data_IF_190345822901
#
_entry.id   IF_190345822901
#
_cell.length_a   1.000
_cell.length_b   1.000
_cell.length_c   1.000
_cell.angle_alpha   90.00
_cell.angle_beta   90.00
_cell.angle_gamma   90.00
#
_symmetry.space_group_name_H-M   'P 1'
#
loop_
_entity.id
_entity.type
_entity.pdbx_description
1 polymer ?
#
# COMPACT_ATOMS: atom_id res chain seq x y z
N UNK A 1 -9.44 -15.84 -10.78
CA UNK A 1 -8.07 -15.15 -10.60
C UNK A 1 -7.35 -15.05 -9.79
N UNK A 2 -6.08 -15.02 -9.80
CA UNK A 2 -5.13 -14.65 -8.83
C UNK A 2 -5.11 -12.93 -8.46
N UNK A 3 -5.24 -13.13 -6.91
CA UNK A 3 -4.90 -11.74 -6.06
C UNK A 3 -3.38 -12.33 -5.64
N UNK A 4 -2.16 -11.37 -6.11
CA UNK A 4 -0.85 -11.60 -5.32
C UNK A 4 -0.71 -10.22 -4.18
N UNK A 5 -0.15 -10.42 -3.39
CA UNK A 5 -0.12 -9.39 -2.02
C UNK A 5 1.59 -9.50 -1.77
N UNK A 6 2.87 -8.91 -2.79
CA UNK A 6 3.80 -8.76 -3.04
C UNK A 6 4.86 -7.93 -2.12
N UNK A 7 5.64 -8.26 -1.39
CA UNK A 7 6.72 -7.51 -0.26
C UNK A 7 7.89 -8.52 -0.73
N UNK A 8 8.87 -7.54 -0.53
CA UNK A 8 10.45 -8.34 -0.95
C UNK A 8 10.70 -9.32 -0.89
N UNK A 9 10.37 -10.05 0.51
CA UNK A 9 10.73 -11.66 1.36
C UNK A 9 9.54 -12.21 1.11
N UNK A 10 8.63 -12.06 0.98
CA UNK A 10 6.68 -12.90 1.02
C UNK A 10 5.66 -12.67 -0.02
N UNK A 11 5.45 -13.21 -0.87
CA UNK A 11 4.38 -13.49 -1.71
C UNK A 11 3.02 -14.03 -1.43
N UNK A 12 2.02 -13.43 -0.81
CA UNK A 12 1.02 -13.98 -0.77
C UNK A 12 -0.07 -14.26 -1.99
N UNK A 13 -0.51 -15.23 -2.27
CA UNK A 13 -1.21 -15.52 -3.55
C UNK A 13 -2.51 -15.96 -2.70
N UNK A 14 -3.88 -15.55 -3.71
CA UNK A 14 -4.82 -16.20 -3.39
C UNK A 14 -5.59 -15.94 -4.89
N UNK A 15 -6.50 -17.29 -4.37
CA UNK A 15 -7.07 -17.80 -5.87
C UNK A 15 -8.46 -17.56 -5.67
N UNK A 16 -9.99 -16.64 -6.36
CA UNK A 16 -11.03 -16.40 -5.74
C UNK A 16 -11.41 -15.84 -6.94
N UNK A 17 -12.89 -15.47 -6.50
CA UNK A 17 -13.55 -14.65 -7.02
C UNK A 17 -14.49 -13.30 -5.78
N UNK A 18 -14.97 -12.27 -6.74
CA UNK A 18 -15.83 -11.58 -6.10
C UNK A 18 -17.09 -11.08 -6.19
N UNK A 19 -18.15 -12.76 -7.00
CA UNK A 19 -19.01 -12.84 -7.18
C UNK A 19 -20.37 -12.52 -6.30
N UNK A 20 -21.14 -12.05 -6.76
CA UNK A 20 -22.79 -11.86 -5.36
C UNK A 20 -22.10 -11.21 -3.97
N UNK A 21 -21.06 -10.02 -4.23
CA UNK A 21 -21.25 -9.13 -3.18
C UNK A 21 -20.30 -9.55 -1.99
N UNK A 22 -19.94 -10.89 -2.62
CA UNK A 22 -19.30 -11.52 -1.35
C UNK A 22 -17.67 -12.29 -2.27
N UNK A 23 -16.34 -12.10 -1.26
CA UNK A 23 -15.26 -12.61 -1.66
C UNK A 23 -15.25 -14.21 -1.12
N UNK A 24 -15.28 -14.75 -2.13
CA UNK A 24 -14.85 -16.28 -1.89
C UNK A 24 -13.15 -16.57 -2.55
N UNK A 25 -12.65 -16.96 -1.38
CA UNK A 25 -11.15 -17.75 -1.27
C UNK A 25 -11.47 -19.42 -1.68
N UNK A 26 -10.51 -19.36 -2.67
CA UNK A 26 -11.00 -21.13 -2.85
C UNK A 26 -9.45 -22.04 -2.32
N UNK A 27 -8.58 -20.63 -2.73
CA UNK A 27 -7.33 -21.61 -2.20
C UNK A 27 -5.86 -20.47 -1.61
N UNK A 28 -4.95 -20.61 -0.80
CA UNK A 28 -4.25 -19.46 -0.74
C UNK A 28 -2.77 -20.26 -0.41
N UNK A 29 -1.48 -19.56 -0.54
CA UNK A 29 -0.21 -19.49 -0.98
C UNK A 29 0.43 -18.81 -0.26
N UNK A 30 1.54 -19.03 0.17
CA UNK A 30 2.61 -17.99 0.83
C UNK A 30 4.16 -18.52 0.14
N UNK A 31 4.76 -17.62 -0.56
CA UNK A 31 5.79 -17.92 -1.09
C UNK A 31 7.05 -17.31 -0.48
N UNK A 32 8.13 -17.62 0.47
CA UNK A 32 8.87 -16.86 0.52
C UNK A 32 10.33 -16.62 -0.81
N UNK A 33 10.14 -14.79 -0.76
CA UNK A 33 11.19 -14.41 -2.03
C UNK A 33 12.80 -14.50 -1.64
N UNK A 34 13.92 -14.79 -2.31
CA UNK A 34 15.27 -14.92 -2.64
C UNK A 34 15.54 -13.48 -2.37
N UNK A 35 16.67 -12.94 -1.33
CA UNK A 35 16.88 -11.65 -1.67
C UNK A 35 17.35 -10.49 -2.92
N UNK A 36 17.52 -11.25 -4.09
CA UNK A 36 18.21 -10.78 -4.78
C UNK A 36 16.70 -10.59 -6.52
N UNK A 37 15.68 -10.88 -5.86
CA UNK A 37 14.85 -11.56 -6.77
C UNK A 37 13.55 -10.09 -6.64
N UNK A 38 13.18 -9.41 -5.64
CA UNK A 38 12.66 -8.49 -5.49
C UNK A 38 13.77 -7.23 -4.92
N UNK A 39 13.43 -5.71 -4.76
CA UNK A 39 14.42 -4.93 -4.24
C UNK A 39 13.18 -3.51 -3.99
N UNK A 40 13.01 -3.19 -2.94
CA UNK A 40 11.68 -1.87 -2.53
C UNK A 40 10.74 -1.79 -3.57
N UNK A 41 10.00 -3.55 -3.82
CA UNK A 41 8.88 -3.42 -4.42
C UNK A 41 9.09 -3.54 -5.89
N UNK A 42 9.93 -3.24 -6.35
CA UNK A 42 11.25 -3.35 -8.19
C UNK A 42 11.38 -4.90 -8.11
N UNK A 43 10.24 -5.70 -9.29
CA UNK A 43 11.24 -7.01 -9.68
C UNK A 43 12.83 -6.84 -9.99
N UNK A 44 13.69 -7.21 -9.45
CA UNK A 44 14.81 -7.32 -10.13
C UNK A 44 15.44 -8.71 -10.92
N UNK A 45 14.83 -9.49 -10.66
CA UNK A 45 15.40 -11.03 -10.96
C UNK A 45 14.07 -11.50 -11.77
N UNK A 46 13.22 -10.99 -13.11
CA UNK A 46 12.24 -11.18 -13.64
C UNK A 46 12.33 -12.96 -14.12
N UNK A 47 13.49 -13.41 -14.38
CA UNK A 47 13.11 -14.77 -14.68
C UNK A 47 13.09 -15.54 -13.67
N UNK A 48 13.85 -15.67 -12.55
CA UNK A 48 13.83 -16.45 -11.29
C UNK A 48 12.79 -15.99 -10.43
N UNK A 49 12.05 -14.68 -10.29
CA UNK A 49 10.89 -15.01 -9.84
C UNK A 49 9.74 -15.66 -10.94
N UNK A 50 9.70 -15.56 -11.69
CA UNK A 50 8.81 -16.01 -12.61
C UNK A 50 8.58 -17.66 -12.48
N UNK A 51 10.07 -18.37 -12.80
CA UNK A 51 9.72 -19.64 -12.32
C UNK A 51 9.33 -20.00 -10.80
N UNK A 52 9.89 -19.05 -10.14
CA UNK A 52 9.53 -19.52 -8.92
C UNK A 52 8.07 -19.46 -8.53
N UNK A 53 7.51 -18.33 -8.48
CA UNK A 53 5.99 -18.36 -8.86
C UNK A 53 4.99 -19.39 -9.42
N UNK A 54 5.95 -19.60 -10.49
CA UNK A 54 4.84 -20.67 -11.29
C UNK A 54 5.27 -22.18 -10.92
N UNK A 55 5.94 -22.30 -10.78
CA UNK A 55 6.28 -23.95 -9.93
C UNK A 55 5.76 -24.22 -8.61
N UNK A 56 5.46 -23.10 -7.83
CA UNK A 56 4.44 -23.03 -6.78
C UNK A 56 3.24 -22.88 -7.11
N UNK A 57 2.55 -22.24 -7.56
CA UNK A 57 1.26 -21.81 -8.51
C UNK A 57 0.80 -23.13 -9.06
N UNK A 58 1.37 -23.69 -9.98
CA UNK A 58 1.65 -25.11 -10.80
C UNK A 58 1.03 -26.37 -9.39
N UNK A 59 2.26 -26.30 -8.73
CA UNK A 59 2.02 -27.66 -7.43
C UNK A 59 0.56 -27.42 -6.57
N UNK A 60 0.23 -26.40 -6.45
CA UNK A 60 -0.97 -25.95 -5.85
C UNK A 60 -2.31 -26.07 -6.68
N UNK A 61 -1.50 -26.57 -7.78
CA UNK A 61 -3.07 -26.26 -8.85
C UNK A 61 -3.81 -24.98 -9.08
N UNK A 62 -3.22 -23.83 -8.72
CA UNK A 62 -3.65 -22.26 -8.76
C UNK A 62 -3.84 -21.58 -9.86
N UNK A 63 -3.00 -22.19 -11.13
CA UNK A 63 -3.13 -21.66 -12.36
C UNK A 63 -4.68 -21.38 -12.97
N UNK A 64 -4.50 -19.85 -13.20
CA UNK A 64 -5.38 -18.41 -13.52
C UNK A 64 -4.95 -18.39 -14.68
N UNK A 65 -5.77 -17.50 -15.75
CA UNK A 65 -5.40 -16.71 -16.68
C UNK A 65 -4.78 -14.96 -16.27
N UNK A 66 -5.76 -14.83 -15.34
CA UNK A 66 -5.69 -13.63 -14.97
C UNK A 66 -5.76 -13.44 -13.92
N UNK A 67 -4.83 -11.65 -13.64
CA UNK A 67 -4.07 -11.69 -11.87
C UNK A 67 -4.30 -10.13 -11.50
N UNK A 68 -3.99 -9.86 -10.34
CA UNK A 68 -4.23 -8.41 -9.78
C UNK A 68 -3.20 -8.29 -9.02
N UNK A 69 -2.16 -7.23 -8.90
CA UNK A 69 -0.88 -7.29 -8.16
C UNK A 69 -1.13 -6.07 -6.90
N UNK A 70 -1.33 -6.73 -5.50
CA UNK A 70 -0.73 -5.48 -4.67
C UNK A 70 0.68 -5.01 -3.99
N UNK A 71 1.21 -4.18 -4.27
CA UNK A 71 2.67 -4.24 -3.80
C UNK A 71 2.65 -2.96 -2.69
N UNK A 72 4.06 -3.05 -1.55
CA UNK A 72 4.42 -2.31 -1.17
C UNK A 72 5.83 -1.49 -1.63
N UNK A 73 6.15 0.24 -1.11
CA UNK A 73 7.41 0.65 -1.52
C UNK A 73 7.32 1.90 -1.02
N UNK A 74 8.97 1.90 -0.61
CA UNK A 74 9.11 3.33 0.14
C UNK A 74 9.40 4.18 -0.91
N UNK A 75 9.46 3.75 -2.09
CA UNK A 75 9.75 5.08 -3.07
C UNK A 75 8.32 5.96 -3.51
N UNK A 76 7.36 5.03 -2.92
CA UNK A 76 5.80 5.34 -3.20
C UNK A 76 5.64 6.93 -2.69
N UNK A 77 5.29 7.97 -2.94
CA UNK A 77 5.31 9.15 -2.77
C UNK A 77 3.48 9.65 -2.77
N UNK A 78 3.09 10.13 -1.47
CA UNK A 78 2.06 10.75 -1.23
C UNK A 78 1.63 12.14 -0.76
N UNK A 79 1.12 12.74 -1.77
CA UNK A 79 0.95 14.15 -1.53
C UNK A 79 -0.65 14.40 -1.46
N UNK A 80 -1.20 14.96 -0.32
CA UNK A 80 -2.78 16.18 -0.12
C UNK A 80 -2.37 17.12 -1.16
N UNK A 81 -3.31 17.32 -2.14
CA UNK A 81 -3.22 18.07 -2.52
C UNK A 81 -4.92 19.19 -2.43
N UNK A 82 -5.08 20.13 -2.63
CA UNK A 82 -6.13 20.64 -3.05
C UNK A 82 -6.30 21.33 -4.24
N UNK A 83 -7.11 20.91 -5.37
CA UNK A 83 -7.45 20.91 -6.69
C UNK A 83 -8.46 21.21 -7.40
N UNK A 84 -8.80 22.34 -7.99
CA UNK A 84 -10.11 22.77 -8.62
C UNK A 84 -10.72 21.51 -9.07
N UNK A 85 -12.12 21.27 -9.09
CA UNK A 85 -13.07 19.99 -9.33
C UNK A 85 -13.12 20.52 -11.30
N UNK A 86 -12.80 19.15 -11.99
CA UNK A 86 -12.43 19.41 -13.45
C UNK A 86 -13.18 17.54 -13.54
N UNK A 87 -12.86 17.62 -14.99
CA UNK A 87 -13.48 16.24 -15.57
C UNK A 87 -12.62 15.62 -16.11
N UNK A 88 -12.23 14.10 -15.94
CA UNK A 88 -11.85 13.17 -16.64
C UNK A 88 -10.28 13.56 -16.52
N UNK A 89 -9.54 13.48 -17.62
CA UNK A 89 -8.06 13.18 -17.74
C UNK A 89 -7.72 15.09 -17.84
N UNK A 90 -8.27 15.85 -17.59
CA UNK A 90 -8.09 17.72 -17.38
C UNK A 90 -7.67 17.36 -15.37
N UNK A 91 -8.82 16.50 -14.42
CA UNK A 91 -8.54 16.92 -13.70
C UNK A 91 -6.92 16.06 -13.01
N UNK A 92 -6.83 14.90 -14.05
CA UNK A 92 -5.51 14.23 -13.68
C UNK A 92 -3.90 14.71 -14.23
N UNK A 93 -4.35 15.87 -15.15
CA UNK A 93 -3.39 16.77 -15.41
C UNK A 93 -3.15 17.57 -14.77
N UNK A 94 -4.03 18.36 -13.86
CA UNK A 94 -4.01 19.04 -12.90
C UNK A 94 -2.94 18.44 -11.59
N UNK A 95 -3.71 17.63 -11.02
CA UNK A 95 -2.84 16.69 -10.42
C UNK A 95 -1.23 16.48 -10.63
N UNK A 96 -1.06 16.43 -11.61
CA UNK A 96 0.27 15.62 -12.58
C UNK A 96 1.23 17.00 -12.40
N UNK A 97 0.60 18.39 -12.79
CA UNK A 97 1.45 19.39 -12.60
C UNK A 97 1.44 19.47 -10.82
N UNK A 98 0.59 19.64 -10.27
CA UNK A 98 1.08 20.37 -8.59
C UNK A 98 1.99 19.18 -8.33
N UNK A 99 1.74 17.96 -8.75
CA UNK A 99 3.12 16.87 -8.23
C UNK A 99 4.22 16.65 -8.43
N UNK A 100 4.24 17.79 -9.76
CA UNK A 100 5.76 17.91 -10.66
C UNK A 100 6.26 19.25 -9.84
N UNK A 101 5.23 20.74 -9.72
CA UNK A 101 5.79 21.83 -9.12
C UNK A 101 5.85 21.69 -7.85
N UNK A 102 5.02 20.62 -6.84
CA UNK A 102 5.78 20.64 -5.07
C UNK A 102 6.61 19.72 -4.95
N UNK A 103 6.76 18.71 -5.78
CA UNK A 103 7.05 17.51 -5.50
C UNK A 103 8.64 17.11 -6.41
N UNK A 104 8.28 18.16 -7.17
CA UNK A 104 9.80 17.73 -8.72
C UNK A 104 9.34 16.39 -9.17
N UNK A 105 8.12 15.45 -8.59
CA UNK A 105 8.08 14.66 -9.84
C UNK A 105 7.72 14.36 -11.15
N UNK A 106 8.61 14.03 -11.77
CA UNK A 106 8.64 13.51 -13.34
C UNK A 106 7.77 12.96 -14.45
N UNK A 107 8.24 12.63 -15.82
CA UNK A 107 7.34 11.49 -16.48
C UNK A 107 7.90 9.95 -15.81
N UNK A 108 8.74 9.84 -15.44
CA UNK A 108 9.42 8.70 -15.17
C UNK A 108 8.39 8.36 -13.84
N UNK A 109 7.62 8.50 -13.00
CA UNK A 109 5.89 8.35 -12.24
C UNK A 109 5.05 7.88 -12.93
N UNK A 110 4.64 6.66 -12.87
CA UNK A 110 3.11 7.26 -12.83
C UNK A 110 2.42 7.33 -11.70
N UNK A 111 1.06 8.64 -11.85
CA UNK A 111 0.40 9.14 -10.98
C UNK A 111 -0.62 8.73 -10.78
N UNK A 112 -1.58 8.66 -9.57
CA UNK A 112 -2.87 8.36 -9.43
C UNK A 112 -3.39 9.32 -8.25
N UNK A 113 -4.75 9.40 -8.30
CA UNK A 113 -5.36 10.15 -7.02
C UNK A 113 -6.74 9.44 -6.44
N UNK A 114 -6.98 9.75 -5.20
CA UNK A 114 -7.81 9.66 -4.81
C UNK A 114 -8.74 10.83 -4.25
N UNK A 115 -9.72 11.16 -4.47
CA UNK A 115 -10.60 12.59 -3.51
C UNK A 115 -10.71 11.98 -2.42
N UNK A 116 -10.60 12.94 -1.53
CA UNK A 116 -10.65 12.80 -0.28
C UNK A 116 -11.41 13.54 0.82
N UNK A 117 -12.23 14.40 -0.08
CA UNK A 117 -13.09 15.78 0.73
C UNK A 117 -13.27 17.14 -0.19
N UNK A 118 -14.04 18.02 0.11
CA UNK A 118 -14.36 19.22 -0.38
C UNK A 118 -12.86 19.74 -0.10
N UNK A 119 -12.44 21.55 -0.18
CA UNK A 119 -11.50 22.04 0.15
C UNK A 119 -11.78 22.73 1.16
N UNK A 120 -13.34 23.27 1.48
CA UNK A 120 -13.48 24.02 2.52
C UNK A 120 -13.85 25.82 1.64
N UNK A 121 -14.51 26.20 2.93
CA UNK A 121 -14.91 27.46 2.32
C UNK A 121 -13.73 28.21 2.25
N UNK A 122 -12.47 28.15 1.88
CA UNK A 122 -11.59 29.05 1.73
C UNK A 122 -10.96 28.62 0.32
N UNK A 123 -11.81 27.38 -0.25
CA UNK A 123 -11.25 26.96 -1.90
C UNK A 123 -12.55 26.64 -1.93
N UNK A 124 -13.43 27.21 -2.84
CA UNK A 124 -14.71 27.04 -3.19
C UNK A 124 -14.57 26.59 -4.58
N UNK A 125 -15.39 25.10 -4.54
CA UNK A 125 -15.05 24.51 -6.14
C UNK A 125 -13.51 23.98 -5.93
N UNK A 126 -13.06 23.61 -5.31
CA UNK A 126 -12.15 22.80 -5.57
C UNK A 126 -12.17 21.34 -4.41
N UNK A 127 -11.48 20.38 -4.55
CA UNK A 127 -11.49 19.31 -4.03
C UNK A 127 -9.91 18.85 -3.22
N UNK A 128 -9.73 18.19 -2.04
CA UNK A 128 -8.70 17.46 -1.34
C UNK A 128 -8.53 16.20 -2.09
N UNK A 129 -7.28 16.42 -2.76
CA UNK A 129 -6.97 14.59 -3.39
C UNK A 129 -5.58 14.24 -1.97
N UNK A 130 -5.97 13.35 -1.98
CA UNK A 130 -4.54 12.41 -1.96
C UNK A 130 -3.88 11.66 -3.19
N UNK A 131 -3.07 12.20 -4.02
CA UNK A 131 -2.00 12.07 -4.67
C UNK A 131 -1.31 11.30 -4.56
N UNK A 132 -0.94 10.31 -5.69
CA UNK A 132 -0.01 9.10 -5.07
C UNK A 132 0.92 8.86 -6.21
N UNK A 133 2.35 9.02 -5.97
CA UNK A 133 3.24 8.84 -7.37
C UNK A 133 3.87 7.37 -7.47
N UNK A 134 4.81 6.81 -7.98
CA UNK A 134 5.15 5.64 -7.50
C UNK A 134 5.92 5.39 -9.23
N UNK A 135 7.58 4.89 -8.73
CA UNK A 135 8.32 4.83 -9.95
C UNK A 135 8.21 3.86 -11.17
N UNK A 136 8.05 4.27 -12.49
CA UNK A 136 7.42 3.99 -13.25
C UNK A 136 7.86 2.47 -13.46
N UNK A 137 8.96 2.29 -13.33
CA UNK A 137 10.22 1.24 -13.37
C UNK A 137 9.60 -0.18 -12.69
N UNK A 138 8.99 0.38 -11.39
CA UNK A 138 8.16 -0.58 -10.54
C UNK A 138 6.80 -1.39 -10.87
N UNK A 139 6.74 -0.03 -11.86
CA UNK A 139 5.09 -0.39 -12.60
C UNK A 139 5.50 -1.47 -13.99
N UNK A 140 6.34 -1.13 -14.30
CA UNK A 140 6.86 -1.97 -15.89
C UNK A 140 7.52 -2.92 -15.25
N UNK A 141 8.05 -3.40 -14.34
CA UNK A 141 8.91 -4.57 -13.77
C UNK A 141 7.43 -5.57 -13.50
N UNK A 142 6.86 -5.17 -13.12
CA UNK A 142 5.51 -6.40 -12.66
C UNK A 142 4.29 -6.29 -14.20
N UNK A 143 4.47 -5.58 -15.15
CA UNK A 143 3.91 -5.78 -16.29
C UNK A 143 4.94 -6.61 -16.97
N UNK A 144 6.08 -7.22 -17.31
CA UNK A 144 7.28 -7.47 -17.85
C UNK A 144 6.86 -9.05 -16.75
N UNK A 145 7.11 -9.09 -15.30
CA UNK A 145 7.07 -10.28 -14.83
C UNK A 145 5.02 -11.44 -15.29
N UNK A 146 4.29 -10.73 -15.21
CA UNK A 146 3.33 -11.44 -15.39
C UNK A 146 3.09 -11.59 -16.94
N UNK A 147 3.84 -11.08 -17.98
CA UNK A 147 3.81 -11.02 -19.59
C UNK A 147 4.43 -12.07 -19.84
N UNK A 148 5.30 -12.65 -18.82
CA UNK A 148 6.76 -13.93 -18.82
C UNK A 148 5.75 -14.85 -18.29
N UNK A 149 5.08 -14.80 -17.05
CA UNK A 149 4.61 -16.18 -16.87
C UNK A 149 2.79 -16.12 -17.79
N UNK A 150 2.63 -15.44 -18.34
CA UNK A 150 1.53 -15.76 -19.75
C UNK A 150 0.48 -15.42 -18.73
N UNK A 151 0.49 -14.56 -17.77
CA UNK A 151 -0.85 -13.64 -17.25
C UNK A 151 -1.51 -12.88 -17.63
N UNK A 152 -2.37 -12.27 -17.53
CA UNK A 152 -3.23 -10.86 -18.01
C UNK A 152 -3.23 -10.19 -16.57
N UNK A 153 -2.19 -9.23 -16.59
CA UNK A 153 -2.74 -8.37 -15.18
C UNK A 153 -3.38 -7.26 -15.21
N UNK A 154 -4.58 -7.60 -14.66
CA UNK A 154 -5.37 -6.78 -14.84
C UNK A 154 -5.51 -5.59 -14.09
N UNK A 155 -4.78 -5.44 -12.81
CA UNK A 155 -4.19 -4.29 -12.27
C UNK A 155 -3.32 -4.67 -11.45
N UNK A 156 -2.62 -3.49 -11.26
CA UNK A 156 -1.59 -2.95 -10.01
C UNK A 156 -2.14 -1.65 -9.06
N UNK A 157 -1.76 -2.39 -7.89
CA UNK A 157 -2.43 -1.95 -6.77
C UNK A 157 -1.11 -1.48 -6.05
N UNK A 158 -1.25 -0.37 -4.95
CA UNK A 158 -0.46 -0.11 -3.83
C UNK A 158 -1.51 -0.65 -2.64
N UNK A 159 -0.50 -1.49 -1.00
CA UNK A 159 -0.82 -2.05 -0.17
C UNK A 159 -1.70 -0.77 0.21
N UNK A 160 -1.57 -0.10 0.69
CA UNK A 160 -2.73 1.03 1.49
C UNK A 160 -4.00 1.48 0.68
N UNK A 161 -3.82 1.13 -0.57
CA UNK A 161 -5.19 1.04 -1.33
C UNK A 161 -6.34 0.36 -1.27
N UNK A 162 -5.31 -1.19 -1.09
CA UNK A 162 -6.32 -2.42 -0.52
C UNK A 162 -6.40 -2.37 0.63
N UNK A 163 -5.74 -2.12 1.72
CA UNK A 163 -6.50 -2.24 2.88
C UNK A 163 -7.55 -1.21 3.38
N UNK A 164 -7.17 -0.05 2.42
CA UNK A 164 -8.34 0.79 2.67
C UNK A 164 -9.64 0.91 2.21
N UNK A 165 -9.60 -0.09 1.06
CA UNK A 165 -10.96 -0.86 1.03
C UNK A 165 -12.09 -1.69 1.89
N UNK A 166 -11.04 -2.28 2.48
CA UNK A 166 -11.37 -3.20 3.86
C UNK A 166 -11.62 -2.25 4.98
N UNK A 167 -10.82 -1.54 5.49
CA UNK A 167 -11.14 -0.71 6.57
C UNK A 167 -12.19 0.20 6.28
N UNK A 168 -12.50 0.49 5.22
CA UNK A 168 -14.02 1.72 5.11
C UNK A 168 -14.93 0.78 4.17
N UNK A 169 -14.92 -0.15 4.27
CA UNK A 169 -16.12 -1.25 4.40
C UNK A 169 -16.70 -1.09 5.86
N UNK A 170 -15.96 -1.57 6.25
CA UNK A 170 -16.45 -2.05 7.94
C UNK A 170 -16.81 -0.95 8.76
N UNK A 171 -18.24 -0.89 8.50
CA UNK A 171 -18.71 0.92 9.86
C UNK A 171 -18.41 0.90 11.13
N UNK A 172 -17.74 -0.43 11.70
CA UNK A 172 -17.41 -0.12 12.94
C UNK A 172 -16.38 0.86 13.53
N UNK A 173 -15.21 0.79 11.94
CA UNK A 173 -14.10 1.49 12.32
C UNK A 173 -14.61 3.27 11.84
N UNK A 174 -15.24 3.71 11.39
CA UNK A 174 -15.65 4.54 11.65
C UNK A 174 -15.97 5.51 13.41
N UNK A 175 -16.60 5.08 13.62
CA UNK A 175 -16.48 5.08 15.20
C UNK A 175 -14.76 5.15 16.22
N UNK A 176 -13.92 4.93 15.09
CA UNK A 176 -12.57 4.90 15.99
C UNK A 176 -11.34 5.59 15.06
N UNK A 177 -11.92 6.22 14.11
CA UNK A 177 -11.46 7.20 13.87
C UNK A 177 -11.57 8.22 14.47
N UNK A 178 -9.93 9.14 14.74
CA UNK A 178 -8.66 8.87 13.67
C UNK A 178 -8.11 6.99 14.24
N UNK A 179 -7.96 7.09 13.19
CA UNK A 179 -7.46 5.16 12.97
C UNK A 179 -6.18 5.00 12.41
N UNK A 180 -5.45 4.28 12.99
CA UNK A 180 -4.34 4.33 12.25
C UNK A 180 -3.66 2.54 11.90
N UNK A 181 -3.91 2.54 10.36
CA UNK A 181 -3.21 0.96 10.12
C UNK A 181 -1.81 0.79 9.72
N UNK A 182 -1.27 -0.07 10.76
CA UNK A 182 0.02 -0.49 10.38
C UNK A 182 0.06 -1.88 9.43
N UNK A 183 1.10 -1.89 8.40
CA UNK A 183 1.68 -2.94 8.10
C UNK A 183 2.96 -3.06 8.48
N UNK A 184 3.19 -4.58 8.76
CA UNK A 184 4.40 -4.91 9.47
C UNK A 184 5.25 -5.61 8.33
N UNK A 185 6.41 -5.48 7.73
CA UNK A 185 7.11 -6.20 7.01
C UNK A 185 8.89 -6.29 7.95
N UNK A 186 9.48 -6.99 7.45
CA UNK A 186 10.89 -6.84 8.18
C UNK A 186 11.69 -5.36 7.79
N UNK A 187 11.56 -5.49 6.46
CA UNK A 187 12.42 -4.16 5.77
C UNK A 187 11.47 -3.09 5.42
N UNK A 188 10.32 -3.06 6.14
CA UNK A 188 9.29 -1.61 6.26
C UNK A 188 8.16 -1.66 6.82
N UNK A 189 7.68 -0.68 7.62
CA UNK A 189 6.52 -0.19 7.84
C UNK A 189 5.72 0.45 6.95
N UNK A 190 4.41 -0.12 6.75
CA UNK A 190 3.26 0.79 5.90
C UNK A 190 2.31 1.42 6.97
N UNK A 191 2.43 3.06 6.75
CA UNK A 191 1.09 3.26 7.41
C UNK A 191 0.43 4.12 7.04
N UNK A 192 -0.59 4.05 7.17
CA UNK A 192 -2.13 4.67 6.98
C UNK A 192 -3.35 5.05 7.85
N UNK A 193 -2.97 6.47 7.86
CA UNK A 193 -4.08 7.08 8.50
C UNK A 193 -5.33 7.17 7.83
N UNK A 194 -6.52 6.74 8.46
CA UNK A 194 -8.52 7.27 8.32
C UNK A 194 -8.36 8.62 9.87
N UNK A 195 -9.31 9.72 8.46
CA UNK A 195 -9.80 10.36 9.22
C UNK A 195 -11.13 10.86 8.68
N UNK A 196 -12.20 10.94 9.56
CA UNK A 196 -13.23 11.45 8.49
C UNK A 196 -14.19 10.33 7.81
N UNK A 197 -13.35 8.93 8.02
CA UNK A 197 -14.62 8.21 6.89
C UNK A 197 -13.93 8.05 5.80
N UNK A 198 -12.53 8.35 5.47
CA UNK A 198 -11.42 8.05 4.44
C UNK A 198 -10.42 7.83 4.73
N UNK A 199 -9.03 7.87 3.38
CA UNK A 199 -7.86 7.81 3.87
C UNK A 199 -7.47 9.48 3.90
N UNK A 200 -6.71 9.42 5.12
CA UNK A 200 -5.70 10.90 5.12
C UNK A 200 -4.54 10.94 4.73
N UNK A 201 -3.63 9.50 4.94
CA UNK A 201 -2.40 9.98 4.12
C UNK A 201 -2.10 8.41 4.36
N UNK A 202 -0.78 8.50 4.07
CA UNK A 202 -0.25 7.02 3.85
C UNK A 202 1.34 7.07 3.56
N UNK A 203 1.95 6.26 4.15
CA UNK A 203 3.68 6.58 4.00
C UNK A 203 4.31 5.18 4.19
N UNK A 204 5.36 4.87 3.30
CA UNK A 204 6.36 3.78 3.69
C UNK A 204 7.19 4.01 3.82
N UNK A 205 7.87 3.47 5.37
CA UNK A 205 9.30 3.94 6.14
C UNK A 205 9.86 2.59 6.00
N UNK A 206 11.64 2.47 5.69
CA UNK A 206 11.76 1.24 5.65
C UNK A 206 12.87 1.55 6.47
N UNK A 207 12.78 0.60 7.23
CA UNK A 207 12.93 -0.20 8.32
C UNK A 207 14.48 -1.33 8.42
N UNK A 208 15.28 -0.56 9.13
CA UNK A 208 16.81 -2.19 8.97
C UNK A 208 17.07 -2.38 10.23
N UNK A 209 17.74 -3.77 10.86
CA UNK A 209 18.19 -4.01 11.78
C UNK A 209 19.12 -2.86 12.43
N UNK A 210 20.16 -2.30 11.38
CA UNK A 210 21.58 -2.22 11.73
C UNK A 210 20.76 -0.44 12.49
N UNK A 211 19.65 -0.01 11.98
CA UNK A 211 18.90 1.47 12.41
C UNK A 211 19.25 1.46 14.07
N UNK A 212 18.70 0.12 14.66
CA UNK A 212 18.53 0.30 15.75
C UNK A 212 19.67 -0.24 16.88
N UNK A 213 19.68 -0.33 18.19
CA UNK A 213 20.68 -0.99 18.58
C UNK A 213 20.13 -2.49 19.70
N UNK A 214 18.88 -2.45 19.59
CA UNK A 214 18.23 -3.75 20.10
C UNK A 214 17.71 -4.72 18.90
N UNK A 215 18.01 -6.04 19.65
CA UNK A 215 17.03 -7.06 19.00
C UNK A 215 15.77 -6.95 18.62
N UNK A 216 14.90 -6.39 19.10
CA UNK A 216 13.91 -6.03 18.58
C UNK A 216 13.19 -4.57 17.63
N UNK A 217 14.03 -4.48 16.76
CA UNK A 217 14.06 -3.06 16.03
C UNK A 217 12.43 -2.81 15.16
N UNK A 218 11.77 -3.85 15.23
CA UNK A 218 10.49 -3.55 14.62
C UNK A 218 9.63 -3.03 15.56
N UNK A 219 9.21 -3.63 17.02
CA UNK A 219 8.80 -2.66 17.88
C UNK A 219 9.37 -1.37 18.17
N UNK A 220 10.72 -1.17 18.05
CA UNK A 220 11.13 0.34 18.41
C UNK A 220 10.78 0.63 17.05
N UNK A 221 11.12 0.63 16.03
CA UNK A 221 10.58 1.37 14.96
C UNK A 221 9.09 1.56 14.84
N UNK A 222 8.11 0.73 15.21
CA UNK A 222 6.67 0.73 15.04
C UNK A 222 6.45 1.93 15.84
N UNK A 223 6.90 2.02 17.20
CA UNK A 223 6.73 2.91 18.26
C UNK A 223 6.76 4.46 18.05
N UNK A 224 8.11 4.54 17.29
CA UNK A 224 8.46 6.03 16.91
C UNK A 224 7.97 6.12 15.80
N UNK A 225 7.21 5.73 14.89
CA UNK A 225 6.21 5.75 14.20
C UNK A 225 4.91 6.15 14.15
N UNK A 226 4.35 5.12 15.19
CA UNK A 226 3.49 5.46 15.74
C UNK A 226 2.96 7.22 16.32
N UNK A 227 4.00 6.92 17.12
CA UNK A 227 4.18 8.65 17.89
C UNK A 227 4.27 9.79 16.88
N UNK A 228 4.95 9.47 15.62
CA UNK A 228 4.84 10.43 14.47
C UNK A 228 3.91 10.57 13.98
N UNK A 229 2.88 9.85 13.84
CA UNK A 229 1.59 9.83 12.77
C UNK A 229 0.67 10.22 13.71
N UNK A 230 1.12 10.27 15.45
CA UNK A 230 0.09 10.89 16.04
C UNK A 230 0.87 12.56 16.05
N UNK A 231 1.61 12.90 16.32
CA UNK A 231 1.82 14.03 16.06
C UNK A 231 1.56 14.77 14.59
N UNK A 232 1.61 13.95 13.72
CA UNK A 232 0.80 14.33 12.45
C UNK A 232 -0.58 14.76 12.29
N UNK A 233 -0.90 14.10 12.99
CA UNK A 233 -2.38 13.89 13.47
C UNK A 233 -3.01 14.78 14.06
N UNK A 234 -2.11 15.77 15.08
CA UNK A 234 -2.86 16.59 15.64
C UNK A 234 -2.09 18.57 15.18
N UNK A 235 -0.80 17.92 14.55
CA UNK A 235 -0.80 19.19 13.88
C UNK A 235 -1.89 19.65 12.47
N UNK A 236 -2.79 18.35 11.92
CA UNK A 236 -3.80 18.84 11.47
C UNK A 236 -5.10 19.36 11.91
N UNK A 237 -5.21 19.34 13.70
CA UNK A 237 -6.25 19.68 14.16
C UNK A 237 -7.05 18.60 14.52
N UNK A 238 -6.62 17.48 14.72
CA UNK A 238 -6.79 15.67 14.95
C UNK A 238 -6.72 15.47 16.36
N UNK A 239 -7.80 14.61 17.06
CA UNK A 239 -7.97 14.60 18.45
C UNK A 239 -6.49 13.67 19.38
N UNK A 240 -5.63 12.98 18.36
CA UNK A 240 -5.06 12.30 18.34
C UNK A 240 -5.40 10.63 17.68
N UNK A 241 -4.32 10.09 18.19
CA UNK A 241 -4.52 8.66 17.52
C UNK A 241 -4.98 7.75 18.97
N UNK A 242 -6.20 7.10 18.94
CA UNK A 242 -6.36 6.17 20.00
C UNK A 242 -6.56 5.03 19.47
N UNK A 243 -6.78 4.57 18.47
CA UNK A 243 -6.84 3.21 17.68
C UNK A 243 -5.91 2.91 16.82
N UNK A 244 -5.07 1.83 16.73
CA UNK A 244 -4.28 1.17 15.98
C UNK A 244 -4.45 -0.44 15.55
N UNK A 245 -4.43 -0.51 14.38
CA UNK A 245 -4.77 -1.79 14.00
C UNK A 245 -3.30 -2.17 13.53
N UNK A 246 -3.02 -3.53 13.18
CA UNK A 246 -1.41 -4.47 12.69
C UNK A 246 -2.31 -5.37 12.27
N UNK A 247 -1.47 -5.52 11.13
CA UNK A 247 -0.96 -6.17 9.93
C UNK A 247 0.31 -6.63 9.71
N UNK A 248 0.31 -7.94 9.00
CA UNK A 248 1.70 -8.17 7.88
C UNK A 248 2.40 -9.39 9.28
N UNK A 249 3.73 -8.69 8.39
CA UNK A 249 4.89 -10.33 9.42
C UNK A 249 4.83 -9.97 10.56
N UNK A 250 4.12 -10.09 11.59
CA UNK A 250 4.26 -10.33 13.02
C UNK A 250 4.52 -11.94 13.91
N UNK A 251 5.94 -11.68 14.04
CA UNK A 251 6.79 -12.98 14.91
C UNK A 251 5.63 -13.34 16.09
N UNK A 252 5.81 -12.46 17.39
CA UNK A 252 5.04 -12.47 18.91
C UNK A 252 3.93 -10.85 18.52
N UNK A 253 2.82 -11.62 18.64
CA UNK A 253 1.74 -10.28 18.42
C UNK A 253 1.62 -10.16 19.93
N UNK A 254 1.48 -10.89 20.74
CA UNK A 254 1.00 -10.60 22.74
C UNK A 254 2.27 -9.72 22.61
N UNK A 255 4.13 -9.80 22.69
CA UNK A 255 4.66 -8.91 22.80
C UNK A 255 5.01 -7.55 22.06
N UNK A 256 4.42 -7.87 20.96
CA UNK A 256 4.29 -6.57 20.13
C UNK A 256 2.83 -5.39 20.64
N UNK A 257 2.05 -6.20 20.90
CA UNK A 257 0.86 -5.39 21.77
C UNK A 257 1.19 -5.03 23.31
N UNK A 258 1.52 -5.76 23.81
CA UNK A 258 2.30 -5.36 25.41
C UNK A 258 3.12 -4.12 24.96
N UNK A 259 3.72 -3.62 24.12
CA UNK A 259 4.91 -2.78 23.87
C UNK A 259 3.99 -1.53 23.52
N UNK A 260 3.32 -1.47 22.99
CA UNK A 260 2.47 -0.37 22.21
C UNK A 260 1.20 0.06 23.16
#
# INVERSE_FOLDING_TARGET
MLSFDISDRQINIVKGDNSSNKIRIERSLQVDVPEDMILNGEVINLSGLSELLLTQIKAEDMMDKDAIVTFSSSNIVFKELVVPKAKGNEFLLMVQNHMSQEMGITDEYSISYTVVGEAGEDNPGAVKVLATACPSTIVESYRKLYNIMGMNLRSVNIGCNSIARIVLADKSNMEKMPLLVCQIDKNFLGLTLFENGQMAFARYVPISEDDYDSDDYITEALNENIFRMEQFNKARGGSGLENVILYGFIEDYIKLVDAL
#
